data_IF_147533099272
#
_entry.id   IF_147533099272
#
_cell.length_a   1.000
_cell.length_b   1.000
_cell.length_c   1.000
_cell.angle_alpha   90.00
_cell.angle_beta   90.00
_cell.angle_gamma   90.00
#
_symmetry.space_group_name_H-M   'P 1'
#
loop_
_entity.id
_entity.type
_entity.pdbx_description
1 polymer ?
#
# COMPACT_ATOMS: atom_id res chain seq x y z
N UNK A 1 -16.20 -14.90 -5.16
CA UNK A 1 -14.77 -15.06 -5.68
C UNK A 1 -13.98 -12.92 -4.55
N UNK A 2 -13.58 -13.41 -3.59
CA UNK A 2 -13.38 -11.78 -2.78
C UNK A 2 -11.83 -12.08 -2.68
N UNK A 3 -10.95 -11.91 -3.91
CA UNK A 3 -9.72 -11.98 -4.03
C UNK A 3 -9.18 -10.09 -4.23
N UNK A 4 -8.23 -10.20 -3.24
CA UNK A 4 -7.66 -8.54 -3.64
C UNK A 4 -7.20 -8.23 -4.85
N UNK A 5 -7.52 -7.38 -4.99
CA UNK A 5 -7.39 -6.49 -6.66
C UNK A 5 -5.63 -5.58 -6.10
N UNK A 6 -4.84 -6.31 -6.64
CA UNK A 6 -3.25 -5.79 -6.89
C UNK A 6 -3.76 -4.36 -7.93
N UNK A 7 -3.40 -3.40 -7.27
CA UNK A 7 -3.45 -2.10 -8.16
C UNK A 7 -1.97 -2.01 -8.66
N UNK A 8 -0.86 -1.53 -7.92
CA UNK A 8 0.90 -1.92 -8.23
C UNK A 8 1.59 -2.11 -7.32
N UNK A 9 2.67 -2.79 -7.98
CA UNK A 9 4.11 -3.47 -7.54
C UNK A 9 4.74 -2.06 -8.23
N UNK A 10 5.59 -1.47 -6.37
CA UNK A 10 6.54 -0.05 -6.00
C UNK A 10 7.82 -0.53 -5.03
N UNK A 11 8.73 0.18 -5.27
CA UNK A 11 10.17 -0.36 -4.76
C UNK A 11 11.02 -0.80 -5.60
N UNK A 12 12.00 -0.30 -5.53
CA UNK A 12 13.29 -1.02 -6.55
C UNK A 12 14.07 -2.42 -5.93
N UNK A 13 13.76 -1.91 -4.33
CA UNK A 13 15.10 -2.87 -3.82
C UNK A 13 13.95 -3.87 -2.53
N UNK A 14 12.36 -3.77 -2.86
CA UNK A 14 11.00 -4.04 -1.93
C UNK A 14 10.08 -4.54 -2.57
N UNK A 15 9.67 -5.59 -2.16
CA UNK A 15 8.31 -5.73 -3.33
C UNK A 15 7.35 -5.18 -2.49
N UNK A 16 6.95 -3.94 -2.24
CA UNK A 16 5.72 -3.23 -2.28
C UNK A 16 4.52 -3.44 -2.83
N UNK A 17 3.48 -4.12 -2.50
CA UNK A 17 1.96 -4.05 -3.14
C UNK A 17 1.01 -3.36 -2.68
N UNK A 18 0.64 -2.42 -3.54
CA UNK A 18 -0.61 -1.72 -3.04
C UNK A 18 -2.14 -2.26 -3.56
N UNK A 19 -3.06 -2.76 -2.86
CA UNK A 19 -4.15 -3.50 -3.50
C UNK A 19 -5.38 -3.18 -2.85
N UNK A 20 -6.48 -3.34 -3.39
CA UNK A 20 -7.52 -2.87 -2.93
C UNK A 20 -8.72 -4.41 -2.50
N UNK A 21 -8.84 -4.47 -0.78
CA UNK A 21 -9.38 -5.30 -0.58
C UNK A 21 -10.92 -5.33 0.40
N UNK A 22 -11.74 -5.79 0.77
CA UNK A 22 -12.44 -6.30 1.20
C UNK A 22 -12.77 -6.87 2.56
N UNK A 23 -13.23 -6.42 3.58
CA UNK A 23 -13.48 -7.63 5.25
C UNK A 23 -14.70 -7.07 5.50
N UNK A 24 -15.49 -8.28 5.85
CA UNK A 24 -16.80 -7.61 6.27
C UNK A 24 -17.76 -6.50 5.81
N UNK A 25 -18.24 -6.51 4.19
CA UNK A 25 -18.43 -5.12 3.44
C UNK A 25 -17.56 -4.10 3.63
N UNK A 26 -16.49 -3.84 4.41
CA UNK A 26 -15.80 -2.86 4.22
C UNK A 26 -14.87 -3.02 3.20
N UNK A 27 -14.72 -1.92 2.42
CA UNK A 27 -13.57 -1.29 1.80
C UNK A 27 -12.16 -0.93 2.02
N UNK A 28 -11.07 -1.54 1.74
CA UNK A 28 -9.90 -1.09 2.16
C UNK A 28 -8.97 -0.88 1.02
N UNK A 29 -7.64 -0.24 1.20
CA UNK A 29 -6.66 0.17 0.18
C UNK A 29 -5.43 -0.60 1.33
N UNK A 30 -4.85 -1.53 0.63
CA UNK A 30 -3.12 -2.25 1.83
C UNK A 30 -2.16 -1.87 1.24
N UNK A 31 -1.53 -1.01 1.57
CA UNK A 31 0.58 -1.13 1.15
C UNK A 31 0.84 -1.61 2.31
N UNK A 32 1.36 -2.99 1.48
CA UNK A 32 2.50 -3.66 2.09
C UNK A 32 3.40 -4.32 1.77
N UNK A 33 4.47 -4.85 2.35
CA UNK A 33 5.58 -5.66 2.01
C UNK A 33 5.02 -6.94 1.66
N UNK A 34 5.33 -7.57 0.28
CA UNK A 34 5.78 -9.31 0.51
C UNK A 34 7.16 -9.76 -0.04
N UNK A 35 7.09 -10.90 0.33
CA UNK A 35 8.23 -12.01 0.21
C UNK A 35 8.12 -12.60 -0.84
N UNK A 36 8.96 -13.64 -1.53
CA UNK A 36 8.84 -14.85 -2.62
C UNK A 36 9.11 -15.47 -1.07
N UNK A 37 7.85 -16.65 -1.28
CA UNK A 37 8.13 -17.74 -0.92
C UNK A 37 7.93 -18.99 -2.10
N UNK A 38 8.94 -19.51 -2.57
CA UNK A 38 9.26 -20.28 -3.78
C UNK A 38 8.12 -20.18 -4.83
N UNK A 39 8.42 -18.64 -5.47
CA UNK A 39 7.93 -18.49 -6.38
C UNK A 39 6.82 -17.86 -6.18
N UNK A 40 5.91 -18.19 -5.00
CA UNK A 40 5.01 -17.25 -4.70
C UNK A 40 5.12 -15.79 -3.79
N UNK A 41 4.37 -14.90 -4.36
CA UNK A 41 4.50 -13.61 -3.32
C UNK A 41 3.52 -13.72 -2.37
N UNK A 42 3.91 -13.21 -0.76
CA UNK A 42 2.97 -13.69 0.53
C UNK A 42 3.41 -12.54 1.20
N UNK A 43 1.92 -11.73 1.13
CA UNK A 43 1.98 -10.71 2.22
C UNK A 43 2.83 -10.75 3.23
N UNK A 44 3.75 -9.58 3.77
CA UNK A 44 4.18 -9.90 5.22
C UNK A 44 3.72 -9.17 6.77
N UNK A 45 3.92 -9.40 7.67
CA UNK A 45 2.61 -8.49 8.59
C UNK A 45 3.39 -6.26 8.47
N UNK A 46 4.29 -6.49 7.65
CA UNK A 46 5.16 -4.62 7.25
C UNK A 46 4.03 -3.95 6.23
N UNK A 47 3.15 -3.83 7.02
CA UNK A 47 1.78 -3.02 5.76
C UNK A 47 1.51 -2.19 6.91
N UNK A 48 0.04 -1.17 6.02
CA UNK A 48 -0.95 -0.50 6.44
C UNK A 48 -1.92 -1.04 5.68
N UNK A 49 -3.52 -0.96 6.34
CA UNK A 49 -4.62 -0.88 5.83
C UNK A 49 -5.10 -0.12 6.27
N UNK A 50 -5.68 0.88 5.30
CA UNK A 50 -6.19 1.99 4.76
C UNK A 50 -7.77 1.69 4.43
N UNK A 51 -8.40 2.65 5.45
CA UNK A 51 -9.91 3.00 5.19
C UNK A 51 -10.25 4.36 4.03
N UNK A 52 -11.43 4.50 3.41
CA UNK A 52 -11.55 5.76 2.74
C UNK A 52 -11.37 7.27 3.31
N UNK A 53 -11.14 7.05 4.44
CA UNK A 53 -10.84 8.42 5.03
C UNK A 53 -10.36 8.91 5.07
N UNK A 54 -8.54 7.65 5.31
CA UNK A 54 -7.23 7.56 6.00
C UNK A 54 -6.81 8.12 4.46
N UNK A 55 -6.97 7.39 3.21
CA UNK A 55 -6.41 7.35 1.79
C UNK A 55 -6.75 8.70 1.69
N UNK A 56 -7.87 9.35 1.36
CA UNK A 56 -7.72 10.93 1.31
C UNK A 56 -7.04 12.12 2.50
N UNK A 57 -6.80 11.55 3.49
CA UNK A 57 -6.28 12.75 4.63
C UNK A 57 -4.70 12.21 4.04
N UNK A 58 -3.93 11.15 3.92
CA UNK A 58 -2.34 10.59 3.49
C UNK A 58 -2.61 11.42 1.88
N UNK A 59 -3.45 11.51 1.15
CA UNK A 59 -3.08 11.74 -0.10
C UNK A 59 -2.98 13.23 -0.05
N UNK A 60 -3.51 13.97 0.93
CA UNK A 60 -3.74 15.64 1.14
C UNK A 60 -2.14 15.80 1.83
N UNK A 61 -2.09 15.05 2.55
CA UNK A 61 -0.46 15.61 3.73
C UNK A 61 0.32 15.20 2.16
N UNK A 62 0.44 14.04 1.46
CA UNK A 62 1.73 14.05 0.30
C UNK A 62 1.42 15.14 -0.64
N UNK A 63 0.44 15.64 -0.82
CA UNK A 63 0.22 16.69 -1.88
C UNK A 63 0.83 17.86 -1.46
N UNK A 64 0.34 18.09 -0.14
CA UNK A 64 0.70 19.38 0.27
C UNK A 64 2.13 19.67 0.59
N UNK A 65 2.77 18.80 0.98
CA UNK A 65 4.37 18.79 1.97
C UNK A 65 5.18 17.84 0.89
N UNK A 66 4.93 17.77 -0.40
CA UNK A 66 5.36 17.07 -1.45
C UNK A 66 7.13 17.38 -1.87
N UNK A 67 7.30 18.18 -1.72
CA UNK A 67 8.85 19.17 -1.85
C UNK A 67 9.69 18.95 -0.63
N UNK A 68 9.04 19.49 0.49
CA UNK A 68 9.93 19.04 1.85
C UNK A 68 10.17 17.05 2.13
N UNK A 69 9.27 16.48 1.74
CA UNK A 69 9.69 15.37 1.37
C UNK A 69 10.61 14.36 0.62
N UNK A 70 10.72 15.37 -0.58
CA UNK A 70 11.39 14.83 -1.56
C UNK A 70 12.41 15.21 -0.78
N UNK A 71 12.48 16.39 -0.50
CA UNK A 71 14.00 17.36 0.07
C UNK A 71 14.86 16.65 1.10
N UNK A 72 13.84 15.88 1.82
CA UNK A 72 14.49 14.86 3.04
C UNK A 72 15.01 13.64 2.94
N UNK A 73 14.54 13.36 1.75
CA UNK A 73 14.76 11.68 1.11
C UNK A 73 16.25 11.65 -0.11
N UNK A 74 16.48 13.12 -0.68
CA UNK A 74 18.00 12.70 -1.18
C UNK A 74 18.93 13.09 -0.66
#
# INVERSE_FOLDING_TARGET
>A
MSGNKILAKVGKNQDIFIALSQFNSKKYLDIRKYYDNKGEMCPTSKGITLDSSTVDQIRQVLNDNFEEIEKYLE
#
